data_IF_546273808364
#
_entry.id   IF_546273808364
#
_cell.length_a   1.000
_cell.length_b   1.000
_cell.length_c   1.000
_cell.angle_alpha   90.00
_cell.angle_beta   90.00
_cell.angle_gamma   90.00
#
_symmetry.space_group_name_H-M   'P 1'
#
loop_
_entity.id
_entity.type
_entity.pdbx_description
1 polymer ?
#
# COMPACT_ATOMS: atom_id res chain seq x y z
N UNK A 1 23.96 -15.56 -2.18
CA UNK A 1 25.28 -15.73 -3.02
C UNK A 1 26.28 -14.70 -3.28
N UNK A 2 25.57 -13.13 -3.35
CA UNK A 2 26.71 -12.08 -3.34
C UNK A 2 27.83 -12.14 -2.33
N UNK A 3 27.13 -12.02 -1.02
CA UNK A 3 26.99 -12.34 0.41
C UNK A 3 28.69 -13.44 0.77
N UNK A 4 28.27 -14.44 0.18
CA UNK A 4 29.36 -15.52 -0.04
C UNK A 4 30.64 -14.93 -0.90
N UNK A 5 30.09 -15.01 -1.83
CA UNK A 5 31.51 -14.32 -2.98
C UNK A 5 32.35 -12.65 -2.37
N UNK A 6 31.72 -12.07 -1.33
CA UNK A 6 32.09 -11.05 -0.89
C UNK A 6 33.54 -11.67 0.29
N UNK A 7 33.07 -12.42 1.07
CA UNK A 7 33.24 -12.71 2.67
C UNK A 7 34.23 -13.96 2.15
N UNK A 8 34.58 -14.92 0.98
CA UNK A 8 35.47 -15.38 0.72
C UNK A 8 36.37 -15.33 -0.59
N UNK A 9 36.11 -13.81 -1.56
CA UNK A 9 36.91 -13.42 -2.08
C UNK A 9 38.28 -13.84 -2.57
N UNK A 10 38.84 -13.70 -1.49
CA UNK A 10 39.88 -13.77 -0.63
C UNK A 10 40.97 -14.98 -0.63
N UNK A 11 39.77 -15.54 -0.29
CA UNK A 11 40.10 -17.49 0.52
C UNK A 11 40.61 -18.20 -0.67
N UNK A 12 42.20 -18.21 -0.98
CA UNK A 12 42.31 -19.62 -1.82
C UNK A 12 42.18 -20.66 -2.43
N UNK A 13 41.93 -21.52 -0.70
CA UNK A 13 41.14 -22.51 -0.82
C UNK A 13 39.46 -22.42 -1.38
N UNK A 14 38.89 -21.33 -1.56
CA UNK A 14 37.59 -21.25 -2.02
C UNK A 14 37.53 -20.66 -3.69
N UNK A 15 38.89 -20.70 -3.68
CA UNK A 15 38.69 -19.91 -5.29
C UNK A 15 37.54 -20.24 -6.16
N UNK A 16 37.82 -21.54 -6.65
CA UNK A 16 37.47 -22.38 -7.49
C UNK A 16 35.38 -22.75 -7.36
N UNK A 17 35.03 -22.69 -5.74
CA UNK A 17 33.62 -22.29 -5.99
C UNK A 17 33.40 -21.04 -6.00
N UNK A 18 34.04 -19.88 -5.43
CA UNK A 18 33.89 -18.35 -5.65
C UNK A 18 33.77 -18.23 -6.95
N UNK A 19 34.41 -18.81 -8.26
CA UNK A 19 34.71 -18.31 -9.11
C UNK A 19 33.05 -19.02 -10.13
N UNK A 20 32.98 -20.25 -9.70
CA UNK A 20 32.01 -21.06 -9.60
C UNK A 20 30.47 -20.13 -9.67
N UNK A 21 30.25 -19.29 -8.55
CA UNK A 21 28.88 -18.62 -8.13
C UNK A 21 28.86 -17.27 -8.62
N UNK A 22 30.62 -16.55 -9.08
CA UNK A 22 30.12 -15.51 -9.97
C UNK A 22 29.72 -16.44 -11.46
N UNK A 23 30.30 -16.97 -11.84
CA UNK A 23 29.44 -17.76 -13.36
C UNK A 23 28.36 -17.39 -13.12
N UNK A 24 27.83 -18.36 -11.87
CA UNK A 24 25.99 -18.46 -11.86
C UNK A 24 25.33 -17.19 -11.68
N UNK A 25 26.35 -16.43 -11.10
CA UNK A 25 25.56 -14.71 -11.17
C UNK A 25 25.53 -14.33 -12.74
N UNK A 26 26.67 -14.35 -13.37
CA UNK A 26 26.77 -13.81 -14.63
C UNK A 26 25.82 -14.26 -15.41
N UNK A 27 25.69 -15.49 -15.43
CA UNK A 27 24.44 -16.13 -16.47
C UNK A 27 22.97 -16.08 -15.63
N UNK A 28 23.01 -15.01 -14.60
CA UNK A 28 21.16 -14.39 -14.76
C UNK A 28 21.15 -13.00 -15.26
N UNK A 29 20.21 -13.11 -16.26
CA UNK A 29 20.05 -11.62 -17.08
C UNK A 29 19.35 -10.80 -15.70
N UNK A 30 20.49 -10.17 -16.08
CA UNK A 30 19.60 -8.80 -14.58
C UNK A 30 17.99 -8.34 -15.55
N UNK A 31 17.16 -8.42 -14.91
CA UNK A 31 16.46 -7.48 -15.29
C UNK A 31 15.98 -6.16 -15.07
N UNK A 32 16.57 -5.21 -16.45
CA UNK A 32 17.09 -4.08 -16.04
C UNK A 32 15.39 -3.60 -15.76
N UNK A 33 14.87 -2.95 -14.24
CA UNK A 33 13.77 -2.42 -14.77
C UNK A 33 14.21 -0.70 -14.98
N UNK A 34 13.32 -0.95 -15.99
CA UNK A 34 13.86 0.49 -16.29
C UNK A 34 12.98 1.70 -15.06
N UNK A 35 14.18 2.79 -15.15
CA UNK A 35 13.68 3.80 -13.70
C UNK A 35 12.01 3.82 -14.12
N UNK A 36 11.11 3.68 -13.26
CA UNK A 36 10.06 4.51 -13.36
C UNK A 36 10.23 5.71 -13.51
N UNK A 37 9.80 6.58 -14.69
CA UNK A 37 9.79 7.67 -14.84
C UNK A 37 8.79 8.44 -13.38
N UNK A 38 9.55 8.73 -12.89
CA UNK A 38 8.80 9.71 -11.55
C UNK A 38 9.00 11.13 -11.94
N UNK A 39 8.62 11.09 -13.08
CA UNK A 39 8.04 12.70 -13.15
C UNK A 39 6.86 13.02 -12.45
N UNK A 40 6.96 14.02 -11.63
CA UNK A 40 6.35 14.11 -10.33
C UNK A 40 5.38 15.72 -11.26
N UNK A 41 4.06 14.70 -11.85
CA UNK A 41 3.54 15.86 -12.42
C UNK A 41 2.78 16.72 -11.61
N UNK A 42 2.91 17.88 -11.64
CA UNK A 42 2.27 18.84 -10.33
C UNK A 42 0.69 19.29 -11.16
N UNK A 43 0.07 18.68 -11.05
CA UNK A 43 -1.41 19.09 -10.98
C UNK A 43 -2.09 20.26 -10.43
N UNK A 44 -1.58 21.77 -11.37
CA UNK A 44 -2.17 22.78 -11.15
C UNK A 44 -3.75 23.01 -10.66
N UNK A 45 -4.20 23.26 -9.47
CA UNK A 45 -5.96 23.63 -9.44
C UNK A 45 -6.12 24.77 -9.94
N UNK A 46 -7.62 25.39 -10.80
CA UNK A 46 -7.73 26.56 -10.76
C UNK A 46 -7.87 27.22 -9.49
N UNK A 47 -7.92 28.54 -9.33
CA UNK A 47 -7.92 29.52 -8.31
C UNK A 47 -9.53 29.52 -8.11
N UNK A 48 -10.17 28.68 -7.00
CA UNK A 48 -11.78 28.94 -6.63
C UNK A 48 -11.84 29.96 -5.74
N UNK A 49 -12.90 30.64 -5.92
CA UNK A 49 -13.26 31.25 -5.09
C UNK A 49 -13.43 30.76 -3.44
N UNK A 50 -13.73 31.77 -2.62
CA UNK A 50 -12.83 30.76 -1.30
C UNK A 50 -14.38 30.66 -0.43
N UNK A 51 -14.17 29.60 -0.20
CA UNK A 51 -15.42 29.00 0.69
C UNK A 51 -15.45 29.86 2.20
N UNK A 52 -16.99 29.75 2.86
CA UNK A 52 -17.10 30.18 4.08
C UNK A 52 -16.23 28.83 5.34
N UNK A 53 -16.34 29.41 6.19
CA UNK A 53 -15.36 28.22 6.94
C UNK A 53 -16.20 27.18 7.54
N UNK A 54 -16.91 26.85 7.58
CA UNK A 54 -17.89 25.83 7.68
C UNK A 54 -18.69 25.05 5.92
N UNK A 55 -18.45 24.46 5.82
CA UNK A 55 -18.83 23.81 4.43
C UNK A 55 -20.02 23.23 3.75
N UNK A 56 -20.36 22.22 5.36
CA UNK A 56 -21.33 21.08 5.65
C UNK A 56 -21.53 21.41 6.37
N UNK A 57 -23.14 21.60 7.50
CA UNK A 57 -23.34 21.57 8.57
C UNK A 57 -24.40 20.86 8.56
N UNK A 58 -24.85 19.62 9.12
CA UNK A 58 -26.07 18.74 9.21
C UNK A 58 -26.06 18.63 10.49
N UNK A 59 -27.61 18.62 11.02
CA UNK A 59 -27.79 18.30 12.23
C UNK A 59 -29.31 17.60 12.44
N UNK A 60 -29.36 16.19 12.97
CA UNK A 60 -30.68 15.60 13.17
C UNK A 60 -31.06 14.46 11.52
N UNK A 61 -30.27 14.46 11.13
CA UNK A 61 -30.36 14.07 9.70
C UNK A 61 -30.80 12.81 10.03
N UNK A 62 -31.99 12.43 9.10
CA UNK A 62 -32.63 11.15 9.05
C UNK A 62 -33.27 10.81 7.15
N UNK A 63 -32.68 9.56 7.10
CA UNK A 63 -32.78 9.41 5.77
C UNK A 63 -33.56 7.61 5.82
N UNK A 64 -35.10 7.69 5.44
CA UNK A 64 -35.52 6.25 5.14
C UNK A 64 -35.53 6.22 3.32
N UNK A 65 -36.24 5.02 3.16
CA UNK A 65 -36.43 4.43 1.61
C UNK A 65 -37.73 3.66 1.58
N UNK A 66 -38.90 4.43 1.75
CA UNK A 66 -40.39 3.53 2.27
C UNK A 66 -40.03 3.11 3.74
N UNK A 67 -39.96 2.29 4.03
CA UNK A 67 -39.73 1.31 4.94
C UNK A 67 -38.49 1.04 6.10
N UNK A 68 -37.83 1.39 5.06
CA UNK A 68 -35.91 0.99 5.14
C UNK A 68 -35.46 2.30 5.54
N UNK A 69 -34.75 2.56 6.81
CA UNK A 69 -34.31 3.60 7.77
C UNK A 69 -32.64 3.11 7.42
N UNK A 70 -32.36 4.23 6.69
CA UNK A 70 -30.61 3.77 6.11
C UNK A 70 -29.79 4.96 7.28
N UNK A 71 -30.59 6.15 7.17
CA UNK A 71 -29.68 7.11 8.22
C UNK A 71 -30.78 7.76 9.23
N UNK A 72 -29.87 7.76 10.69
CA UNK A 72 -31.00 7.76 11.97
C UNK A 72 -29.95 8.74 12.79
N UNK A 73 -30.59 10.05 12.86
CA UNK A 73 -29.91 11.12 14.09
C UNK A 73 -28.56 11.13 13.65
N UNK A 74 -28.07 11.69 12.80
CA UNK A 74 -27.16 12.04 12.09
C UNK A 74 -26.64 13.37 12.11
N UNK A 75 -25.31 13.66 12.88
CA UNK A 75 -24.68 15.46 13.18
C UNK A 75 -23.57 14.90 12.12
N UNK A 76 -22.81 16.15 11.06
CA UNK A 76 -21.77 16.28 10.37
C UNK A 76 -21.53 17.55 10.32
N UNK A 77 -20.08 17.93 10.33
CA UNK A 77 -19.93 18.86 10.21
C UNK A 77 -18.61 18.94 9.94
N UNK A 78 -18.65 19.72 8.62
CA UNK A 78 -17.24 19.35 7.48
C UNK A 78 -16.65 21.08 7.01
N UNK A 79 -15.60 21.08 7.82
CA UNK A 79 -14.73 22.32 7.89
C UNK A 79 -14.52 22.83 6.36
N UNK A 80 -14.12 24.35 6.01
CA UNK A 80 -12.80 24.06 4.50
C UNK A 80 -11.54 24.24 4.94
N UNK A 81 -11.01 23.26 4.24
CA UNK A 81 -9.80 22.91 3.84
C UNK A 81 -9.70 21.06 4.55
N UNK A 82 -10.62 20.61 4.88
CA UNK A 82 -10.70 19.56 5.81
C UNK A 82 -10.38 18.35 4.65
N UNK A 83 -10.15 17.46 4.98
CA UNK A 83 -9.92 16.61 3.77
C UNK A 83 -10.48 15.13 4.42
N UNK A 84 -11.56 14.64 3.95
CA UNK A 84 -12.45 13.92 4.99
C UNK A 84 -12.53 12.39 4.46
N UNK A 85 -12.82 11.48 5.26
CA UNK A 85 -13.17 9.91 4.33
C UNK A 85 -14.53 9.74 4.93
N UNK A 86 -15.30 9.13 4.01
CA UNK A 86 -16.62 8.34 4.61
C UNK A 86 -16.21 6.74 4.26
N UNK A 87 -15.99 6.00 5.32
CA UNK A 87 -15.97 4.69 5.63
C UNK A 87 -17.08 3.77 6.43
N UNK A 88 -17.29 2.81 5.87
CA UNK A 88 -18.24 1.92 6.18
C UNK A 88 -18.74 0.81 5.33
N UNK A 89 -19.57 -0.36 5.75
CA UNK A 89 -19.92 -1.20 4.48
C UNK A 89 -20.89 -0.77 3.46
N UNK A 90 -21.24 -0.86 2.24
CA UNK A 90 -22.08 -1.27 1.35
C UNK A 90 -23.40 -1.55 2.27
N UNK A 91 -24.53 0.21 1.82
CA UNK A 91 -25.68 0.06 2.09
C UNK A 91 -25.67 0.86 3.12
N UNK A 92 -24.51 1.28 3.70
CA UNK A 92 -24.81 1.84 4.98
C UNK A 92 -25.20 3.53 5.02
N UNK A 93 -25.27 4.16 3.55
CA UNK A 93 -25.51 5.62 3.38
C UNK A 93 -24.16 6.23 2.95
N UNK A 94 -23.30 6.17 3.13
CA UNK A 94 -22.18 6.69 2.35
C UNK A 94 -23.03 7.76 1.07
N UNK A 95 -23.65 6.77 -0.02
CA UNK A 95 -23.86 7.59 -1.13
C UNK A 95 -24.96 8.36 -0.77
N UNK A 96 -25.52 7.93 -0.03
CA UNK A 96 -27.21 8.48 0.40
C UNK A 96 -26.88 10.05 0.99
N UNK A 97 -25.81 10.10 2.18
CA UNK A 97 -25.47 11.60 2.47
C UNK A 97 -24.36 12.01 1.90
N UNK A 98 -23.40 11.75 0.25
CA UNK A 98 -23.46 12.47 -0.44
C UNK A 98 -24.83 13.23 -1.24
N UNK A 99 -25.40 12.40 -1.40
CA UNK A 99 -26.78 12.64 -2.80
C UNK A 99 -27.50 14.06 -1.78
N UNK A 100 -27.36 13.52 -0.27
CA UNK A 100 -28.22 14.33 1.01
C UNK A 100 -27.29 16.07 0.64
N UNK A 101 -26.38 15.73 0.64
CA UNK A 101 -25.14 17.33 0.59
C UNK A 101 -25.45 17.70 -0.86
N UNK A 102 -25.81 16.94 -2.14
CA UNK A 102 -25.87 17.49 -3.14
C UNK A 102 -27.60 18.13 -3.43
N UNK A 103 -28.69 17.65 -2.62
CA UNK A 103 -29.87 18.00 -2.65
C UNK A 103 -30.35 17.37 -3.57
N UNK A 104 -29.96 16.31 -3.94
CA UNK A 104 -30.52 15.48 -4.60
C UNK A 104 -31.62 14.42 -4.44
N UNK A 105 -31.40 14.64 -3.05
CA UNK A 105 -32.55 13.45 -2.46
C UNK A 105 -33.25 14.13 -1.07
N UNK A 106 -34.90 13.94 -0.90
CA UNK A 106 -35.55 14.47 -0.01
C UNK A 106 -34.63 13.81 1.40
N UNK A 107 -35.00 14.49 2.59
CA UNK A 107 -34.23 14.29 3.86
C UNK A 107 -35.25 14.75 5.45
N UNK A 108 -34.65 14.34 6.41
CA UNK A 108 -35.55 15.01 7.32
C UNK A 108 -34.12 15.69 7.89
N UNK A 109 -34.45 16.30 9.53
CA UNK A 109 -33.77 17.41 9.90
C UNK A 109 -33.39 18.71 9.16
N UNK A 110 -31.95 19.23 9.34
CA UNK A 110 -31.06 20.43 9.40
C UNK A 110 -29.87 19.99 8.23
N UNK A 111 -29.74 20.30 6.72
CA UNK A 111 -28.15 20.35 6.11
C UNK A 111 -28.51 21.49 5.61
N UNK A 112 -27.29 22.27 5.97
CA UNK A 112 -27.00 23.85 5.24
C UNK A 112 -25.67 23.72 5.36
N UNK A 113 -25.50 24.05 3.38
CA UNK A 113 -24.31 24.32 2.87
C UNK A 113 -23.34 25.64 3.05
N UNK A 114 -22.30 25.49 3.30
CA UNK A 114 -21.94 26.79 3.56
C UNK A 114 -21.76 28.06 2.81
N UNK A 115 -21.21 29.46 2.84
CA UNK A 115 -21.70 30.16 1.58
C UNK A 115 -20.38 30.47 0.56
N UNK A 116 -20.92 30.49 -0.50
CA UNK A 116 -19.40 30.63 -1.45
C UNK A 116 -19.29 28.76 -2.00
N UNK A 117 -19.81 27.95 -1.48
CA UNK A 117 -19.28 26.28 -1.96
C UNK A 117 -20.20 26.29 -3.08
N UNK A 118 -18.92 26.26 -3.90
CA UNK A 118 -18.92 25.22 -5.45
C UNK A 118 -18.43 23.77 -5.37
N UNK A 119 -19.46 22.94 -5.74
CA UNK A 119 -19.52 21.55 -5.20
C UNK A 119 -19.10 20.75 -6.73
N UNK A 120 -17.86 19.80 -6.85
CA UNK A 120 -17.26 19.33 -8.05
C UNK A 120 -17.66 17.95 -7.70
N UNK A 121 -18.74 17.12 -8.08
CA UNK A 121 -18.96 15.81 -7.47
C UNK A 121 -18.27 14.73 -8.83
N UNK A 122 -17.46 13.84 -8.26
CA UNK A 122 -17.93 12.65 -9.09
C UNK A 122 -18.44 11.15 -8.85
N UNK A 123 -19.22 11.39 -9.50
CA UNK A 123 -20.18 10.06 -9.20
C UNK A 123 -19.69 8.64 -9.91
N UNK A 124 -19.48 7.51 -9.57
CA UNK A 124 -19.64 6.07 -10.22
C UNK A 124 -19.98 6.30 -11.63
N UNK A 125 -21.07 6.89 -11.78
CA UNK A 125 -21.07 6.79 -13.66
C UNK A 125 -20.43 8.50 -14.10
N UNK A 126 -19.78 9.07 -13.62
CA UNK A 126 -19.30 10.51 -14.01
C UNK A 126 -18.80 10.52 -15.54
N UNK A 127 -18.16 8.75 -15.98
CA UNK A 127 -17.70 8.83 -17.59
C UNK A 127 -18.45 8.64 -18.05
N UNK A 128 -19.94 8.27 -18.00
CA UNK A 128 -21.10 8.82 -19.13
C UNK A 128 -21.54 9.81 -19.32
N UNK A 129 -20.97 10.39 -18.80
CA UNK A 129 -21.45 11.94 -18.91
C UNK A 129 -20.70 12.63 -20.07
N UNK A 130 -19.74 12.25 -20.56
CA UNK A 130 -18.59 12.85 -21.19
C UNK A 130 -19.13 12.92 -22.18
N UNK A 131 -19.17 13.68 -23.33
CA UNK A 131 -19.50 14.02 -24.51
C UNK A 131 -18.72 13.24 -25.23
N UNK A 132 -19.55 11.96 -26.22
CA UNK A 132 -19.05 11.09 -26.73
C UNK A 132 -18.42 11.77 -27.83
N UNK A 133 -18.87 12.44 -28.76
CA UNK A 133 -18.50 13.23 -30.17
C UNK A 133 -17.09 13.81 -30.49
N UNK A 134 -16.41 14.65 -28.71
CA UNK A 134 -15.20 15.38 -28.14
C UNK A 134 -14.28 14.30 -28.59
N UNK A 135 -13.00 14.76 -28.89
CA UNK A 135 -11.54 14.30 -28.57
C UNK A 135 -11.64 14.02 -26.99
N UNK A 136 -10.62 13.45 -26.82
CA UNK A 136 -9.78 13.63 -25.25
C UNK A 136 -9.55 15.12 -24.95
N UNK A 137 -8.65 15.68 -26.01
CA UNK A 137 -8.14 17.20 -25.83
C UNK A 137 -9.28 17.87 -25.57
N UNK A 138 -10.14 18.22 -26.85
CA UNK A 138 -11.32 19.10 -26.62
C UNK A 138 -12.00 18.83 -25.06
N UNK A 139 -12.22 17.81 -24.44
CA UNK A 139 -12.92 17.53 -23.51
C UNK A 139 -12.39 18.38 -22.36
N UNK A 140 -11.15 18.67 -21.93
CA UNK A 140 -10.14 19.08 -21.10
C UNK A 140 -10.15 20.67 -21.79
N UNK A 141 -9.72 21.28 -23.21
CA UNK A 141 -9.42 22.21 -23.32
C UNK A 141 -10.86 22.95 -22.75
N UNK A 142 -12.28 22.38 -22.94
CA UNK A 142 -13.35 23.01 -22.58
C UNK A 142 -13.44 23.68 -21.03
N UNK A 143 -12.22 23.22 -20.33
CA UNK A 143 -12.96 23.21 -19.22
C UNK A 143 -11.43 24.35 -18.55
N UNK A 144 -10.15 23.63 -19.18
CA UNK A 144 -9.23 24.28 -18.64
C UNK A 144 -8.80 26.34 -19.45
N UNK A 145 -8.19 26.56 -18.44
CA UNK A 145 -8.08 28.02 -18.38
C UNK A 145 -6.80 28.98 -18.17
N UNK A 146 -6.45 29.83 -18.87
CA UNK A 146 -5.29 30.57 -18.88
C UNK A 146 -4.10 29.40 -18.92
N UNK A 147 -3.16 29.83 -17.84
CA UNK A 147 -1.80 29.11 -17.87
C UNK A 147 -1.65 27.30 -17.87
N UNK A 148 -2.89 26.45 -17.16
CA UNK A 148 -3.49 25.36 -17.12
C UNK A 148 -3.40 24.89 -18.79
N UNK A 149 -3.97 25.70 -19.77
CA UNK A 149 -4.69 25.53 -20.94
C UNK A 149 -3.47 25.16 -21.69
N UNK A 150 -2.37 25.60 -21.51
CA UNK A 150 -0.95 25.25 -21.90
C UNK A 150 -0.34 24.40 -21.62
N UNK A 151 -0.84 23.49 -20.82
CA UNK A 151 -0.16 22.64 -19.93
C UNK A 151 -0.88 21.44 -19.81
N UNK A 152 -1.97 21.41 -20.86
CA UNK A 152 -2.95 20.39 -20.88
C UNK A 152 -2.76 19.02 -21.43
N UNK A 153 -1.74 18.86 -21.98
CA UNK A 153 -0.70 17.79 -22.85
C UNK A 153 -0.17 17.29 -21.80
N UNK A 154 0.70 18.29 -21.10
CA UNK A 154 1.14 17.34 -19.78
C UNK A 154 0.63 16.81 -18.50
N UNK A 155 -0.81 16.73 -18.33
CA UNK A 155 -1.46 16.94 -17.63
C UNK A 155 -1.96 15.29 -18.20
N UNK A 156 -2.61 15.45 -19.32
CA UNK A 156 -3.22 14.31 -19.76
C UNK A 156 -2.10 13.32 -19.65
N UNK A 157 -1.05 13.60 -20.05
CA UNK A 157 0.49 12.52 -20.27
C UNK A 157 0.17 12.57 -18.93
N UNK A 158 -0.01 12.61 -17.75
CA UNK A 158 0.48 12.31 -16.15
C UNK A 158 -0.88 11.01 -16.30
N UNK A 159 -2.21 11.57 -16.36
CA UNK A 159 -3.02 10.89 -16.54
C UNK A 159 -2.87 9.08 -17.40
N UNK A 160 -2.21 9.10 -18.49
CA UNK A 160 -1.60 7.88 -19.08
C UNK A 160 -2.43 8.22 -20.49
N UNK A 161 -2.81 9.31 -21.24
CA UNK A 161 -3.01 9.84 -22.49
C UNK A 161 -1.83 10.15 -22.94
N UNK A 162 -0.75 9.87 -23.45
CA UNK A 162 -0.08 10.09 -24.18
C UNK A 162 -0.26 10.14 -25.97
N UNK A 163 0.90 10.89 -27.03
CA UNK A 163 0.62 10.71 -28.63
C UNK A 163 -0.50 10.78 -29.03
N UNK A 164 -1.08 10.09 -29.36
CA UNK A 164 -2.11 9.96 -30.76
C UNK A 164 -3.46 9.55 -29.56
N UNK A 165 -3.47 9.38 -28.52
CA UNK A 165 -4.48 8.87 -27.73
C UNK A 165 -5.04 10.51 -26.84
N UNK A 166 -4.61 11.21 -27.23
CA UNK A 166 -5.19 12.87 -26.73
C UNK A 166 -6.15 13.18 -27.94
N UNK A 167 -6.15 12.55 -29.38
CA UNK A 167 -7.02 12.68 -30.06
C UNK A 167 -7.85 12.09 -30.75
N UNK A 168 -7.60 10.76 -29.74
CA UNK A 168 -9.07 10.06 -29.67
C UNK A 168 -10.45 10.53 -29.52
N UNK A 169 -11.32 10.04 -30.07
CA UNK A 169 -13.12 10.65 -29.81
C UNK A 169 -13.27 9.73 -28.50
N UNK A 170 -14.00 10.46 -27.50
CA UNK A 170 -14.63 9.94 -25.81
C UNK A 170 -15.44 8.65 -26.42
N UNK A 171 -16.26 8.32 -27.38
CA UNK A 171 -16.73 7.12 -28.07
C UNK A 171 -15.61 5.80 -27.99
N UNK A 172 -14.63 6.05 -28.28
CA UNK A 172 -13.64 4.96 -28.47
C UNK A 172 -12.98 4.47 -27.41
N UNK A 173 -12.84 5.04 -26.15
CA UNK A 173 -12.16 5.14 -25.11
C UNK A 173 -12.68 3.71 -24.21
N UNK A 174 -11.95 3.14 -23.86
CA UNK A 174 -12.59 2.07 -22.82
C UNK A 174 -12.84 2.80 -21.31
N UNK A 175 -13.86 1.66 -20.72
CA UNK A 175 -14.29 2.10 -19.34
C UNK A 175 -13.13 3.48 -18.33
N UNK A 176 -12.37 2.43 -18.51
CA UNK A 176 -10.82 3.56 -17.23
C UNK A 176 -10.40 4.39 -17.82
N UNK A 177 -10.30 4.69 -19.32
CA UNK A 177 -10.28 6.31 -20.06
C UNK A 177 -11.02 7.13 -19.93
N UNK A 178 -12.09 6.90 -19.90
CA UNK A 178 -13.01 7.47 -20.07
C UNK A 178 -13.18 7.92 -18.45
N UNK A 179 -12.92 7.20 -17.83
CA UNK A 179 -13.30 7.53 -15.93
C UNK A 179 -11.86 8.31 -15.61
N UNK A 180 -10.90 8.27 -16.14
CA UNK A 180 -9.60 9.01 -15.88
C UNK A 180 -9.93 10.64 -16.17
N UNK A 181 -10.40 10.51 -17.53
CA UNK A 181 -10.58 11.55 -18.79
C UNK A 181 -11.68 12.16 -17.72
N UNK A 182 -12.62 11.75 -17.29
CA UNK A 182 -13.97 12.12 -16.50
C UNK A 182 -12.74 13.48 -15.17
N UNK A 183 -12.26 12.27 -14.50
CA UNK A 183 -11.70 12.78 -13.75
C UNK A 183 -10.73 13.87 -13.41
N UNK A 184 -9.92 13.97 -14.80
CA UNK A 184 -8.98 15.06 -15.38
C UNK A 184 -9.91 16.48 -15.46
N UNK A 185 -10.82 16.18 -16.05
CA UNK A 185 -12.09 17.12 -16.05
C UNK A 185 -12.01 17.72 -15.10
N UNK A 186 -12.60 17.36 -14.38
CA UNK A 186 -13.44 17.52 -12.43
C UNK A 186 -12.32 18.26 -12.06
N UNK A 187 -10.94 17.83 -11.91
CA UNK A 187 -10.14 18.64 -11.26
C UNK A 187 -9.56 19.96 -12.03
N UNK A 188 -9.95 19.79 -13.13
CA UNK A 188 -9.62 21.44 -13.99
C UNK A 188 -10.36 22.38 -13.64
N UNK A 189 -11.84 22.27 -13.03
CA UNK A 189 -12.50 23.24 -12.91
C UNK A 189 -12.63 23.70 -11.58
N UNK A 190 -13.07 24.77 -11.37
CA UNK A 190 -12.75 26.08 -10.08
C UNK A 190 -13.37 25.32 -9.06
N UNK A 191 -13.55 24.58 -8.77
CA UNK A 191 -14.21 24.07 -7.55
C UNK A 191 -13.73 24.04 -6.23
N UNK A 192 -14.16 24.52 -5.06
CA UNK A 192 -13.56 24.82 -4.08
C UNK A 192 -13.65 23.42 -2.79
N UNK A 193 -14.89 22.40 -3.35
CA UNK A 193 -15.39 21.55 -2.64
C UNK A 193 -15.26 20.38 -3.38
N UNK A 194 -14.47 19.19 -3.11
CA UNK A 194 -14.49 17.98 -4.11
C UNK A 194 -15.55 16.53 -3.73
N UNK A 195 -16.26 16.39 -4.11
CA UNK A 195 -16.49 14.75 -3.46
C UNK A 195 -16.53 14.04 -4.90
N UNK A 196 -16.00 13.11 -4.02
CA UNK A 196 -15.52 11.48 -4.80
C UNK A 196 -15.88 10.32 -4.70
N UNK A 197 -17.02 9.55 -5.06
CA UNK A 197 -17.68 8.29 -4.86
C UNK A 197 -17.14 7.22 -5.67
N UNK A 198 -16.70 6.34 -4.47
CA UNK A 198 -15.34 5.68 -5.43
C UNK A 198 -14.50 5.92 -6.48
N UNK A 199 -13.77 6.56 -6.33
CA UNK A 199 -12.97 6.83 -7.00
C UNK A 199 -11.67 6.21 -7.73
N UNK A 200 -11.48 5.27 -7.06
CA UNK A 200 -10.60 4.32 -7.45
C UNK A 200 -10.58 2.90 -8.28
N UNK A 201 -12.58 3.13 -8.02
CA UNK A 201 -12.63 1.97 -9.07
C UNK A 201 -12.58 1.89 -10.69
N UNK A 202 -12.04 0.45 -11.27
CA UNK A 202 -11.31 0.29 -12.57
C UNK A 202 -10.13 1.76 -12.96
N UNK A 203 -9.13 2.20 -11.74
CA UNK A 203 -7.69 2.79 -11.61
C UNK A 203 -6.99 1.78 -11.37
N UNK A 204 -5.89 1.88 -12.21
CA UNK A 204 -4.64 1.25 -12.60
C UNK A 204 -3.90 2.00 -10.94
N UNK A 205 -2.72 1.25 -10.32
CA UNK A 205 -1.97 1.82 -9.13
C UNK A 205 -1.12 2.98 -9.23
N UNK A 206 -1.04 3.57 -10.50
CA UNK A 206 -0.26 4.54 -11.25
C UNK A 206 -1.06 5.60 -11.21
N UNK A 207 -2.11 5.30 -11.87
CA UNK A 207 -3.67 6.46 -11.57
C UNK A 207 -3.70 6.84 -10.46
N UNK A 208 -3.77 5.69 -9.42
CA UNK A 208 -4.56 5.93 -8.20
C UNK A 208 -3.09 7.36 -7.23
N UNK A 209 -1.90 6.77 -7.48
CA UNK A 209 -0.95 7.74 -6.93
C UNK A 209 -0.82 8.85 -7.28
N UNK A 210 -1.02 8.98 -8.59
CA UNK A 210 -1.25 10.54 -9.15
C UNK A 210 -2.62 11.40 -8.94
N UNK A 211 -3.46 10.63 -8.54
CA UNK A 211 -5.07 11.51 -7.95
C UNK A 211 -4.68 11.50 -6.67
N UNK A 212 -3.99 10.83 -5.96
CA UNK A 212 -3.49 10.72 -4.53
C UNK A 212 -3.18 12.15 -4.06
N UNK A 213 -1.72 12.26 -4.69
CA UNK A 213 -1.07 13.47 -4.83
C UNK A 213 -1.55 14.85 -5.56
N UNK A 214 -2.65 14.86 -6.70
CA UNK A 214 -3.17 16.11 -6.77
C UNK A 214 -4.07 16.24 -5.59
N UNK A 215 -4.94 15.81 -4.82
CA UNK A 215 -5.86 15.75 -3.65
C UNK A 215 -5.31 16.30 -2.88
N UNK A 216 -3.87 15.66 -2.58
CA UNK A 216 -3.37 16.39 -1.25
C UNK A 216 -2.48 17.64 -1.85
N UNK A 217 -2.38 18.41 -2.62
CA UNK A 217 -2.01 19.85 -3.09
C UNK A 217 -3.19 20.17 -3.27
N UNK A 218 -4.98 19.77 -3.49
CA UNK A 218 -5.86 20.55 -3.47
C UNK A 218 -6.11 21.32 -2.14
N UNK A 219 -6.54 22.82 -2.23
CA UNK A 219 -6.46 23.68 -1.23
C UNK A 219 -7.37 23.75 -0.62
N UNK A 220 -8.68 23.16 -1.33
CA UNK A 220 -10.01 22.88 -0.87
C UNK A 220 -10.79 21.80 0.23
N UNK A 221 -11.58 21.76 0.42
CA UNK A 221 -12.29 20.46 1.14
C UNK A 221 -12.29 19.58 0.02
N UNK A 222 -11.93 18.04 0.80
CA UNK A 222 -12.30 17.10 0.08
C UNK A 222 -13.13 16.17 0.84
N UNK A 223 -14.16 15.32 -0.01
CA UNK A 223 -14.91 14.29 0.51
C UNK A 223 -14.72 13.36 -0.04
N UNK A 224 -14.41 12.02 0.29
CA UNK A 224 -13.92 10.64 -0.33
C UNK A 224 -14.40 9.94 0.29
N UNK A 225 -15.42 9.33 -0.62
CA UNK A 225 -15.91 7.75 -0.19
C UNK A 225 -15.39 6.66 -0.93
N UNK A 226 -14.35 5.58 0.01
CA UNK A 226 -14.13 4.91 -0.53
C UNK A 226 -13.69 3.75 0.05
N UNK A 227 -13.37 2.47 -0.29
CA UNK A 227 -12.51 1.47 0.28
C UNK A 227 -11.39 1.17 0.33
N UNK A 228 -10.69 1.50 -0.41
CA UNK A 228 -9.36 1.83 -0.65
C UNK A 228 -8.74 2.30 0.78
N UNK A 229 -8.28 1.20 1.24
CA UNK A 229 -7.48 1.95 2.44
C UNK A 229 -6.02 2.45 2.51
N UNK A 230 -5.30 2.07 1.46
CA UNK A 230 -3.93 2.70 0.74
C UNK A 230 -4.09 4.01 0.45
N UNK A 231 -5.37 4.01 -0.77
CA UNK A 231 -5.76 5.54 -0.95
C UNK A 231 -5.93 6.61 0.04
N UNK A 232 -6.49 6.02 1.08
CA UNK A 232 -7.23 7.06 2.02
C UNK A 232 -6.02 7.42 2.62
N UNK A 233 -5.64 6.32 3.19
CA UNK A 233 -3.87 7.09 3.84
C UNK A 233 -3.02 8.01 3.61
N UNK A 234 -3.13 8.64 4.20
CA UNK A 234 -2.28 10.10 4.41
C UNK A 234 -2.60 11.05 3.38
N UNK A 235 -4.18 10.92 3.26
CA UNK A 235 -4.61 11.76 2.24
C UNK A 235 -6.02 12.38 3.07
N UNK A 236 -6.32 11.41 4.17
CA UNK A 236 -7.89 11.87 5.17
C UNK A 236 -7.20 12.36 6.30
N UNK A 237 -7.44 13.29 6.88
CA UNK A 237 -7.37 13.96 8.09
C UNK A 237 -8.30 13.34 9.29
N UNK A 238 -9.42 13.07 8.61
CA UNK A 238 -10.64 13.24 9.60
C UNK A 238 -11.50 12.10 8.57
N UNK A 239 -12.35 10.89 9.57
CA UNK A 239 -12.79 9.90 9.14
C UNK A 239 -14.27 9.93 10.02
N UNK A 240 -15.04 9.79 8.93
CA UNK A 240 -16.38 9.49 9.42
C UNK A 240 -17.09 8.17 9.08
N UNK A 241 -17.30 7.45 10.64
CA UNK A 241 -17.45 5.98 9.84
C UNK A 241 -19.33 5.70 9.82
N UNK A 242 -19.74 5.07 9.03
CA UNK A 242 -20.83 4.79 8.75
C UNK A 242 -21.28 3.61 9.35
N UNK A 243 -22.23 3.33 10.47
CA UNK A 243 -22.78 1.85 11.16
C UNK A 243 -23.60 1.86 12.01
N UNK A 244 -24.59 1.00 12.31
CA UNK A 244 -25.76 0.91 12.12
C UNK A 244 -27.00 2.05 12.44
N UNK A 245 -27.50 2.76 10.95
CA UNK A 245 -27.27 3.92 10.45
C UNK A 245 -26.89 5.02 11.34
N UNK A 246 -25.92 4.91 12.00
CA UNK A 246 -25.60 6.53 13.11
C UNK A 246 -24.18 6.77 11.90
N UNK A 247 -23.82 7.99 12.16
CA UNK A 247 -21.93 8.61 11.88
C UNK A 247 -21.22 8.70 13.48
N UNK A 248 -20.02 8.01 12.87
CA UNK A 248 -19.15 8.53 14.27
C UNK A 248 -18.23 9.07 14.01
N UNK A 249 -17.65 10.07 14.32
CA UNK A 249 -16.52 10.93 14.26
C UNK A 249 -14.64 10.34 14.48
N UNK A 250 -14.07 10.27 13.67
CA UNK A 250 -12.81 9.31 14.26
C UNK A 250 -11.43 11.10 13.70
N UNK A 251 -10.93 11.24 14.40
CA UNK A 251 -9.98 12.23 14.73
C UNK A 251 -8.56 11.56 14.29
N UNK A 252 -7.30 12.22 13.36
CA UNK A 252 -6.35 11.84 13.28
C UNK A 252 -6.06 10.75 12.03
N UNK A 253 -6.90 10.69 11.09
CA UNK A 253 -7.07 9.81 10.01
C UNK A 253 -7.35 8.08 9.58
N UNK A 254 -6.99 7.74 8.30
CA UNK A 254 -7.71 6.10 8.60
C UNK A 254 -6.59 5.56 9.32
N UNK A 255 -5.12 5.63 9.73
CA UNK A 255 -4.32 4.84 10.33
C UNK A 255 -4.78 4.42 11.82
N UNK A 256 -4.93 5.49 12.19
CA UNK A 256 -5.57 6.03 13.94
C UNK A 256 -6.99 5.51 14.22
N UNK A 257 -7.57 5.71 12.68
CA UNK A 257 -9.16 4.82 12.80
C UNK A 257 -9.01 2.83 13.09
N UNK A 258 -7.85 2.57 11.90
CA UNK A 258 -7.48 1.45 11.70
C UNK A 258 -7.58 0.83 13.14
N UNK A 259 -6.45 1.23 13.84
CA UNK A 259 -5.79 0.86 14.88
C UNK A 259 -6.82 0.88 16.33
N UNK A 260 -7.60 2.13 16.44
CA UNK A 260 -8.71 2.07 17.52
C UNK A 260 -9.99 1.01 16.93
N UNK A 261 -10.23 0.77 15.72
CA UNK A 261 -10.81 -0.44 15.40
C UNK A 261 -10.78 -1.57 15.68
N UNK A 262 -8.97 -2.16 15.75
CA UNK A 262 -8.53 -3.67 16.30
C UNK A 262 -8.75 -3.28 17.51
N UNK A 263 -8.13 -1.92 18.52
CA UNK A 263 -8.36 -1.82 19.80
C UNK A 263 -9.65 -2.64 20.65
N UNK A 264 -11.07 -1.81 19.76
CA UNK A 264 -11.73 -2.03 19.77
C UNK A 264 -12.62 -3.37 19.33
N UNK A 265 -11.97 -4.18 18.60
CA UNK A 265 -12.52 -5.79 18.23
C UNK A 265 -11.68 -6.67 19.33
N UNK A 266 -10.43 -6.30 19.41
CA UNK A 266 -9.63 -7.20 21.08
C UNK A 266 -10.41 -7.00 22.24
N UNK A 267 -10.88 -5.78 22.77
CA UNK A 267 -11.87 -5.55 23.79
C UNK A 267 -13.13 -6.57 24.00
N UNK A 268 -13.30 -6.51 22.60
CA UNK A 268 -14.73 -7.35 22.41
C UNK A 268 -14.66 -8.68 22.72
N UNK A 269 -13.81 -9.11 22.28
CA UNK A 269 -13.14 -10.84 22.20
C UNK A 269 -12.37 -11.00 23.62
N UNK A 270 -11.71 -9.96 24.35
CA UNK A 270 -11.73 -10.65 25.79
C UNK A 270 -12.83 -10.38 26.20
N UNK A 271 -13.69 -9.35 26.17
CA UNK A 271 -15.61 -9.58 26.76
C UNK A 271 -15.88 -10.36 27.03
N UNK A 272 -16.21 -11.07 25.40
CA UNK A 272 -16.59 -12.58 25.16
C UNK A 272 -16.07 -13.35 25.62
N UNK A 273 -14.91 -13.90 25.91
CA UNK A 273 -13.83 -14.95 26.58
C UNK A 273 -12.92 -13.94 27.85
N UNK A 274 -13.95 -14.37 29.23
CA UNK A 274 -12.91 -13.72 30.21
C UNK A 274 -12.50 -14.95 30.69
N UNK A 275 -11.18 -14.52 30.38
CA UNK A 275 -9.82 -15.52 30.89
C UNK A 275 -8.68 -16.46 30.15
N UNK A 276 -8.78 -16.08 28.35
CA UNK A 276 -7.85 -16.34 27.80
C UNK A 276 -6.48 -14.98 28.05
N UNK A 277 -6.04 -14.63 28.59
CA UNK A 277 -4.88 -13.34 28.73
C UNK A 277 -3.97 -14.06 28.08
N UNK A 278 -3.72 -14.18 26.85
CA UNK A 278 -2.27 -14.11 26.38
C UNK A 278 -2.14 -14.22 24.50
N UNK A 279 -2.12 -13.27 23.94
CA UNK A 279 -1.61 -12.76 22.48
C UNK A 279 -2.61 -14.24 21.90
N UNK A 280 -3.31 -13.22 21.06
CA UNK A 280 -4.30 -13.69 19.52
C UNK A 280 -4.69 -12.65 18.33
N UNK A 281 -4.09 -12.73 17.84
CA UNK A 281 -3.75 -11.71 16.45
C UNK A 281 -5.37 -12.07 15.56
N UNK A 282 -5.89 -11.02 15.38
CA UNK A 282 -7.16 -10.71 14.27
C UNK A 282 -7.63 -11.81 13.88
N UNK A 283 -8.89 -12.53 14.13
CA UNK A 283 -9.37 -13.61 12.54
C UNK A 283 -10.69 -12.80 12.24
N UNK A 284 -10.39 -13.16 10.89
CA UNK A 284 -11.29 -13.06 9.52
C UNK A 284 -12.58 -14.18 9.45
N UNK A 285 -13.76 -13.51 9.49
CA UNK A 285 -14.73 -13.75 9.04
C UNK A 285 -14.87 -16.00 8.70
N UNK A 286 -16.34 -16.58 9.31
CA UNK A 286 -15.95 -17.58 9.57
C UNK A 286 -16.37 -18.75 8.58
N UNK A 287 -16.45 -18.81 7.24
CA UNK A 287 -16.95 -18.96 5.87
C UNK A 287 -15.66 -19.63 4.73
N UNK A 288 -14.80 -19.34 5.18
CA UNK A 288 -13.48 -19.09 4.25
C UNK A 288 -11.98 -20.13 5.62
N UNK A 289 -13.13 -20.35 6.62
CA UNK A 289 -11.70 -20.83 7.92
C UNK A 289 -10.98 -22.20 7.63
N UNK A 290 -11.31 -23.29 7.31
CA UNK A 290 -10.34 -24.21 6.61
C UNK A 290 -8.87 -24.44 6.34
N UNK A 291 -9.09 -23.64 5.09
CA UNK A 291 -8.16 -23.53 4.43
C UNK A 291 -6.93 -22.57 4.83
N UNK A 292 -7.45 -21.31 5.35
CA UNK A 292 -6.37 -20.12 6.10
C UNK A 292 -6.07 -20.29 7.27
N UNK A 293 -6.57 -21.30 7.83
CA UNK A 293 -6.04 -21.83 9.43
C UNK A 293 -4.85 -22.83 9.35
N UNK A 294 -5.53 -23.71 8.16
CA UNK A 294 -3.81 -24.39 7.45
C UNK A 294 -2.61 -23.67 7.41
N UNK A 295 -2.47 -22.75 6.13
CA UNK A 295 -1.90 -21.82 6.00
C UNK A 295 -1.41 -21.17 6.82
N UNK A 296 -2.06 -20.48 8.04
CA UNK A 296 -1.73 -19.76 9.24
C UNK A 296 -0.77 -20.68 10.16
N UNK A 297 -1.13 -22.23 10.56
CA UNK A 297 -0.73 -22.98 11.57
C UNK A 297 0.92 -23.42 10.01
N UNK A 298 0.91 -23.45 8.75
CA UNK A 298 1.89 -23.92 8.34
C UNK A 298 3.21 -22.72 8.24
N UNK A 299 2.42 -21.49 7.88
CA UNK A 299 3.42 -20.02 8.06
C UNK A 299 4.06 -19.96 9.21
N UNK A 300 3.16 -20.55 10.30
CA UNK A 300 3.92 -20.16 11.70
C UNK A 300 5.13 -21.58 11.97
N UNK A 301 4.53 -22.60 11.76
CA UNK A 301 5.59 -23.63 11.32
C UNK A 301 7.09 -23.13 10.92
N UNK A 302 6.65 -23.06 9.26
CA UNK A 302 7.73 -22.31 8.54
C UNK A 302 9.06 -21.54 9.38
N UNK A 303 8.14 -20.39 9.53
CA UNK A 303 8.86 -19.51 10.28
C UNK A 303 9.57 -19.85 11.84
N UNK A 304 8.85 -20.81 12.47
CA UNK A 304 9.81 -21.46 13.49
C UNK A 304 11.15 -22.57 13.37
N UNK A 305 10.84 -22.92 11.62
CA UNK A 305 11.79 -23.92 11.32
C UNK A 305 12.75 -23.28 10.83
N UNK A 306 12.69 -21.41 10.06
CA UNK A 306 14.00 -20.69 9.84
C UNK A 306 14.44 -20.23 11.07
N UNK A 307 13.84 -19.69 11.84
CA UNK A 307 14.41 -19.46 13.16
C UNK A 307 15.74 -20.63 13.67
N UNK A 308 15.24 -21.63 13.66
CA UNK A 308 15.86 -23.03 14.62
C UNK A 308 17.48 -23.42 13.51
N UNK A 309 16.63 -22.68 11.92
CA UNK A 309 17.77 -23.20 10.65
C UNK A 309 18.67 -21.74 11.25
N UNK A 310 18.88 -20.88 11.12
CA UNK A 310 19.39 -19.49 11.36
C UNK A 310 20.24 -19.64 12.35
N UNK A 311 19.41 -19.98 13.83
CA UNK A 311 20.35 -20.17 14.79
C UNK A 311 21.66 -21.35 14.54
N UNK A 312 20.93 -22.23 14.01
CA UNK A 312 21.91 -23.71 13.22
C UNK A 312 23.19 -22.77 12.66
N UNK A 313 23.11 -22.37 11.70
CA UNK A 313 23.93 -21.43 10.86
C UNK A 313 24.59 -20.81 11.41
N UNK A 314 24.34 -20.03 12.52
CA UNK A 314 24.84 -18.90 13.42
C UNK A 314 25.88 -19.61 13.87
N UNK A 315 26.13 -20.60 14.50
CA UNK A 315 26.50 -21.86 15.88
C UNK A 315 27.56 -22.47 14.76
N UNK A 316 27.43 -22.68 13.65
CA UNK A 316 28.85 -23.36 12.57
C UNK A 316 29.29 -22.13 12.10
N UNK A 317 28.48 -20.67 12.01
CA UNK A 317 30.08 -20.31 11.55
C UNK A 317 30.92 -19.26 13.08
N UNK A 318 30.10 -19.53 13.84
CA UNK A 318 31.15 -19.35 15.32
C UNK A 318 31.92 -20.63 15.24
N UNK A 319 31.85 -21.84 15.28
CA UNK A 319 32.82 -22.96 15.24
C UNK A 319 33.76 -22.89 14.19
N UNK A 320 33.30 -22.42 12.80
CA UNK A 320 33.96 -21.96 11.77
C UNK A 320 34.98 -21.10 12.20
N UNK A 321 34.88 -20.04 12.43
CA UNK A 321 35.65 -18.65 12.96
C UNK A 321 36.70 -19.31 13.93
N UNK A 322 36.26 -20.23 14.95
CA UNK A 322 37.34 -20.78 16.08
C UNK A 322 38.39 -21.83 15.77
N UNK A 323 37.99 -22.51 14.38
CA UNK A 323 38.81 -23.86 14.10
C UNK A 323 39.50 -22.59 13.34
N UNK A 324 39.37 -21.70 12.27
CA UNK A 324 40.03 -21.28 11.13
C UNK A 324 41.11 -20.35 12.11
N UNK A 325 41.23 -20.10 12.95
CA UNK A 325 42.30 -19.83 14.35
C UNK A 325 42.71 -20.37 14.97
N UNK A 326 42.43 -21.19 15.55
CA UNK A 326 43.39 -22.50 15.60
C UNK A 326 43.97 -22.94 14.49
N UNK A 327 43.83 -23.18 13.64
CA UNK A 327 44.78 -23.38 12.23
C UNK A 327 45.70 -22.45 11.97
N UNK A 328 45.69 -21.21 12.20
CA UNK A 328 46.54 -20.10 12.28
C UNK A 328 47.17 -20.06 12.83
N UNK A 329 47.11 -20.41 14.14
CA UNK A 329 48.01 -20.08 14.98
C UNK A 329 48.66 -21.24 15.11
N UNK A 330 48.34 -22.38 14.82
CA UNK A 330 49.35 -24.09 14.31
C UNK A 330 50.59 -23.62 13.25
N UNK A 331 49.97 -22.80 12.29
CA UNK A 331 50.59 -22.37 10.78
C UNK A 331 51.89 -21.41 11.50
N UNK A 332 51.56 -20.49 12.23
CA UNK A 332 52.42 -19.77 12.74
C UNK A 332 53.37 -20.22 13.68
N UNK A 333 53.12 -21.28 14.56
CA UNK A 333 54.07 -22.57 15.37
C UNK A 333 54.85 -23.10 14.36
N UNK A 334 54.46 -23.47 13.32
CA UNK A 334 55.26 -24.40 12.31
C UNK A 334 55.65 -23.34 11.85
N UNK A 335 55.30 -22.42 10.56
CA UNK A 335 56.43 -21.29 10.11
C UNK A 335 57.69 -21.03 11.18
N UNK A 336 57.65 -20.58 12.45
CA UNK A 336 58.74 -20.12 13.41
C UNK A 336 59.57 -21.76 13.72
N UNK A 337 60.02 -22.94 12.81
CA UNK A 337 60.73 -23.88 12.88
C UNK A 337 60.38 -25.21 13.80
N UNK A 338 59.02 -25.34 15.05
CA UNK A 338 59.06 -25.90 15.34
C UNK A 338 57.80 -26.91 15.25
N UNK A 339 58.56 -28.40 14.38
CA UNK A 339 57.92 -29.29 14.05
C UNK A 339 57.59 -30.41 14.73
N UNK A 340 56.54 -30.72 15.19
CA UNK A 340 56.36 -32.10 15.87
C UNK A 340 55.12 -32.73 15.16
N UNK A 341 55.45 -34.14 15.17
CA UNK A 341 54.25 -34.91 14.57
C UNK A 341 52.96 -34.76 15.46
N UNK A 342 52.82 -34.77 16.60
CA UNK A 342 51.97 -34.38 17.45
C UNK A 342 51.18 -32.76 16.50
N UNK A 343 52.10 -31.86 16.95
CA UNK A 343 51.52 -30.77 15.58
C UNK A 343 51.50 -30.54 14.16
N UNK A 344 51.32 -31.71 13.59
CA UNK A 344 51.18 -31.91 12.14
C UNK A 344 49.32 -32.95 12.62
N UNK A 345 49.12 -33.95 13.79
CA UNK A 345 48.06 -34.63 13.82
C UNK A 345 47.08 -33.56 14.39
N UNK A 346 47.32 -32.67 15.04
CA UNK A 346 46.28 -31.70 15.75
C UNK A 346 45.73 -30.77 14.62
N UNK A 347 47.09 -30.36 13.26
CA UNK A 347 46.54 -29.57 11.99
C UNK A 347 45.41 -30.71 11.32
N UNK A 348 46.00 -31.62 10.76
CA UNK A 348 44.65 -32.35 9.98
C UNK A 348 43.35 -32.24 10.43
N UNK A 349 43.50 -32.56 12.44
CA UNK A 349 42.35 -32.80 12.92
C UNK A 349 41.29 -32.14 12.94
N UNK A 350 42.04 -30.62 13.21
CA UNK A 350 40.95 -29.59 12.71
C UNK A 350 40.99 -29.32 11.46
N UNK A 351 41.40 -29.27 10.17
CA UNK A 351 41.60 -28.88 8.92
C UNK A 351 40.39 -29.99 8.35
N UNK A 352 40.31 -31.38 9.25
CA UNK A 352 39.45 -32.16 8.83
C UNK A 352 37.95 -31.78 9.32
N UNK A 353 38.03 -31.47 10.61
CA UNK A 353 36.82 -30.35 11.45
C UNK A 353 35.84 -29.21 10.53
N UNK A 354 37.21 -28.90 10.23
CA UNK A 354 36.99 -27.27 9.17
C UNK A 354 36.21 -27.36 8.42
N UNK A 355 36.91 -28.41 7.31
CA UNK A 355 36.17 -28.88 6.23
C UNK A 355 34.44 -29.86 6.48
N UNK A 356 34.50 -30.31 7.72
CA UNK A 356 32.91 -30.71 7.61
C UNK A 356 32.09 -30.02 8.41
N UNK A 357 32.90 -28.80 9.14
CA UNK A 357 31.51 -27.87 9.31
C UNK A 357 31.26 -26.76 8.20
N UNK A 358 32.21 -26.58 7.50
CA UNK A 358 31.95 -25.82 6.25
C UNK A 358 30.66 -26.61 5.11
N UNK A 359 30.72 -27.52 4.55
CA UNK A 359 29.84 -28.44 4.04
C UNK A 359 28.72 -28.64 5.28
N UNK A 360 28.61 -28.76 6.45
CA UNK A 360 27.27 -28.40 7.46
C UNK A 360 26.65 -26.86 7.35
N UNK A 361 27.68 -26.20 7.26
CA UNK A 361 27.07 -25.05 7.34
C UNK A 361 26.71 -24.31 5.29
N UNK A 362 27.51 -25.33 4.88
CA UNK A 362 27.12 -24.61 3.31
C UNK A 362 24.89 -25.22 2.63
N UNK A 363 25.27 -26.93 3.38
CA UNK A 363 23.84 -27.68 3.37
C UNK A 363 22.82 -26.82 4.51
N UNK A 364 22.73 -26.59 5.57
CA UNK A 364 21.69 -25.99 6.31
C UNK A 364 21.71 -23.93 5.54
N UNK A 365 22.76 -23.54 4.82
CA UNK A 365 22.38 -22.25 4.08
C UNK A 365 21.73 -22.23 3.09
N UNK A 366 21.84 -23.60 2.35
CA UNK A 366 21.12 -23.65 1.21
C UNK A 366 19.46 -24.22 1.27
N UNK A 367 19.30 -25.15 2.61
CA UNK A 367 17.85 -25.43 3.03
C UNK A 367 17.37 -24.20 3.38
N UNK A 368 18.14 -22.93 4.59
CA UNK A 368 17.68 -21.41 5.19
C UNK A 368 17.02 -21.06 3.64
N UNK A 369 17.54 -20.51 2.81
CA UNK A 369 17.52 -20.09 1.27
C UNK A 369 16.00 -20.47 0.66
N UNK A 370 16.03 -21.96 0.91
CA UNK A 370 14.29 -22.59 0.18
C UNK A 370 13.67 -22.32 0.90
N UNK A 371 13.77 -22.74 2.06
CA UNK A 371 12.67 -21.77 3.14
C UNK A 371 12.50 -20.49 3.10
N UNK A 372 13.25 -19.55 3.10
CA UNK A 372 12.74 -18.22 2.68
C UNK A 372 12.02 -18.05 1.36
N UNK A 373 12.76 -18.79 0.57
CA UNK A 373 11.86 -18.52 -1.14
C UNK A 373 10.06 -19.29 -1.53
N UNK A 374 10.23 -20.29 -0.12
CA UNK A 374 9.27 -20.71 -0.32
C UNK A 374 7.92 -20.33 0.90
N UNK A 375 8.38 -19.39 1.74
CA UNK A 375 7.55 -18.07 2.37
C UNK A 375 6.85 -17.08 1.61
N UNK A 376 8.40 -16.38 1.02
CA UNK A 376 7.61 -15.66 -0.45
C UNK A 376 6.96 -16.31 -1.40
N UNK A 377 6.86 -17.11 -1.91
CA UNK A 377 5.92 -17.62 -2.69
C UNK A 377 4.42 -17.84 -2.03
N UNK A 378 4.00 -17.78 -1.03
CA UNK A 378 3.07 -17.81 0.07
C UNK A 378 2.41 -16.50 0.10
N UNK A 379 3.48 -15.43 0.08
CA UNK A 379 2.82 -13.40 -0.12
C UNK A 379 2.26 -13.15 -1.54
N UNK A 380 2.58 -13.54 -2.29
CA UNK A 380 2.02 -13.56 -3.36
C UNK A 380 1.07 -14.33 -4.12
#
# INVERSE_FOLDING_TARGET
>A
TEDFIERFRYKATKSVQVQSRIKQLDKIERIEVEPEDKARICVRFQPAVRSGDVVVHGRDLVKAYGDHLVLKDVDIDILRGEKVAFVGRNGEGKTTLVRMIMDQIPYEGTLKIGHNVNIGYFAQNQADLLDSSLSVLDTVDQVAVGEIRKKIRDILGAFLFSGEEVEKKVRVLSGGERTRLAMVRLLLEPYNVLILDEPTNHLDMRTKDILKEALKKFEGTVIVVSHDRDFLTGLAGKVYEFADKKIKEHLGGVTRFLETKKMECFREYERMHPGCGKVVSVEENEESVSENKQAFLERKQFNKEIKRVEVRVGKLEEEIATLEQKIADIEGKMSEGVVNEELLKMYEEKKSRLDQAMSEWSEENENLEHLKATIDNYKS
#
